data_IF_292849735876
#
_entry.id   IF_292849735876
#
_cell.length_a   1.000
_cell.length_b   1.000
_cell.length_c   1.000
_cell.angle_alpha   90.00
_cell.angle_beta   90.00
_cell.angle_gamma   90.00
#
_symmetry.space_group_name_H-M   'P 1'
#
loop_
_entity.id
_entity.type
_entity.pdbx_description
1 polymer ?
#
# COMPACT_ATOMS: atom_id res chain seq x y z
N UNK A 1 19.44 8.28 5.99
CA UNK A 1 19.30 7.72 5.25
C UNK A 1 18.31 8.91 3.80
N UNK A 2 18.68 8.70 2.70
CA UNK A 2 18.08 9.42 2.05
C UNK A 2 16.29 9.27 1.88
N UNK A 3 15.75 9.92 1.60
CA UNK A 3 13.94 9.72 1.14
C UNK A 3 13.85 8.24 0.80
N UNK A 4 14.01 8.06 -0.46
CA UNK A 4 14.29 6.70 -0.86
C UNK A 4 14.72 5.58 -0.51
N UNK A 5 15.46 5.80 0.90
CA UNK A 5 16.42 4.37 1.02
C UNK A 5 15.43 4.52 2.82
N UNK A 6 14.64 5.31 3.04
CA UNK A 6 13.25 5.19 4.71
C UNK A 6 12.27 4.59 3.60
N UNK A 7 11.65 5.32 2.37
CA UNK A 7 10.67 4.07 1.19
C UNK A 7 11.09 3.07 1.42
N UNK A 8 11.65 2.64 0.67
CA UNK A 8 13.00 1.31 0.67
C UNK A 8 12.64 0.56 1.86
N UNK A 9 13.27 1.03 2.92
CA UNK A 9 13.39 0.55 4.50
C UNK A 9 11.82 0.19 4.73
N UNK A 10 10.93 0.86 4.62
CA UNK A 10 9.68 0.92 4.94
C UNK A 10 9.11 -0.59 4.33
N UNK A 11 9.05 -0.26 2.83
CA UNK A 11 8.52 -2.10 2.67
C UNK A 11 9.33 -3.04 3.18
N UNK A 12 10.61 -2.86 3.47
CA UNK A 12 11.55 -4.38 3.96
C UNK A 12 10.61 -4.31 5.66
N UNK A 13 10.50 -3.43 6.40
CA UNK A 13 10.07 -3.39 7.86
C UNK A 13 8.82 -3.90 7.84
N UNK A 14 7.31 -3.67 7.05
CA UNK A 14 6.11 -4.01 6.41
C UNK A 14 6.22 -5.41 6.45
N UNK A 15 7.21 -5.95 5.62
CA UNK A 15 6.77 -7.63 5.50
C UNK A 15 7.96 -8.22 7.00
N UNK A 16 8.75 -7.66 7.50
CA UNK A 16 9.20 -7.98 8.80
C UNK A 16 8.39 -8.17 9.87
N UNK A 17 7.39 -7.27 10.09
CA UNK A 17 6.66 -6.82 10.71
C UNK A 17 5.94 -8.09 11.33
N UNK A 18 5.66 -8.82 12.68
CA UNK A 18 5.16 -10.47 12.35
C UNK A 18 4.99 -10.59 14.44
N UNK A 19 3.72 -10.93 14.34
CA UNK A 19 2.48 -11.53 13.40
C UNK A 19 1.99 -10.61 12.99
N UNK A 20 1.23 -10.64 11.26
CA UNK A 20 0.56 -9.63 10.25
C UNK A 20 -0.68 -10.37 10.51
N UNK A 21 -1.59 -10.87 11.11
CA UNK A 21 -3.06 -11.26 10.55
C UNK A 21 -3.17 -11.99 8.95
N UNK A 22 -2.74 -12.45 8.36
CA UNK A 22 -3.58 -13.25 6.81
C UNK A 22 -2.32 -12.73 5.57
N UNK A 23 -1.01 -11.91 6.31
CA UNK A 23 -0.60 -11.36 5.27
C UNK A 23 0.78 -11.79 5.49
N UNK A 24 1.43 -12.15 4.25
CA UNK A 24 2.98 -12.63 4.03
C UNK A 24 4.14 -11.55 5.48
N UNK A 25 4.62 -12.42 5.79
CA UNK A 25 5.33 -12.12 6.86
C UNK A 25 6.30 -13.33 7.00
N UNK A 26 7.08 -12.62 8.16
CA UNK A 26 8.22 -13.75 8.17
C UNK A 26 8.49 -15.14 8.42
N UNK A 27 7.68 -15.61 9.11
CA UNK A 27 6.86 -17.04 9.73
C UNK A 27 6.23 -17.29 8.38
N UNK A 28 5.61 -16.83 7.54
CA UNK A 28 4.15 -17.21 6.60
C UNK A 28 4.61 -16.75 5.03
N UNK A 29 3.99 -17.79 4.42
CA UNK A 29 4.41 -17.73 2.72
C UNK A 29 2.85 -18.18 2.78
N UNK A 30 2.45 -17.76 1.08
CA UNK A 30 1.88 -18.37 0.05
C UNK A 30 2.29 -19.09 -0.59
N UNK A 31 2.17 -19.50 -1.49
CA UNK A 31 2.12 -20.49 -2.67
C UNK A 31 2.95 -20.19 -3.72
N UNK A 32 2.20 -19.36 -3.79
CA UNK A 32 2.52 -18.28 -5.14
C UNK A 32 3.15 -16.52 -4.67
N UNK A 33 3.43 -16.42 -3.27
CA UNK A 33 3.20 -15.05 -2.97
C UNK A 33 4.48 -15.47 -1.69
N UNK A 34 5.58 -15.05 -1.36
CA UNK A 34 6.54 -15.62 -0.21
C UNK A 34 6.95 -14.46 0.57
N UNK A 35 7.81 -14.53 1.16
CA UNK A 35 8.58 -13.21 2.02
C UNK A 35 10.08 -13.16 1.05
N UNK A 36 10.69 -13.67 0.24
CA UNK A 36 11.83 -13.78 -0.34
C UNK A 36 11.50 -12.91 -1.47
N UNK A 37 10.01 -12.52 -1.84
CA UNK A 37 9.59 -11.97 -3.14
C UNK A 37 9.33 -10.06 -2.67
N UNK A 38 8.86 -10.31 -1.34
CA UNK A 38 9.03 -8.60 -1.18
C UNK A 38 10.31 -7.96 -0.62
N UNK A 39 11.58 -8.68 -0.43
CA UNK A 39 12.47 -8.50 0.01
C UNK A 39 12.97 -8.00 -1.57
N UNK A 40 12.89 -8.56 -2.46
CA UNK A 40 13.19 -8.77 -3.63
C UNK A 40 12.15 -7.36 -4.51
N UNK A 41 11.11 -7.39 -4.32
CA UNK A 41 10.51 -6.38 -4.35
C UNK A 41 10.70 -4.90 -4.36
N UNK A 42 10.85 -4.81 -2.85
CA UNK A 42 11.41 -3.66 -2.60
C UNK A 42 12.73 -2.93 -3.18
N UNK A 43 13.70 -4.03 -3.32
CA UNK A 43 15.15 -3.73 -3.59
C UNK A 43 14.92 -3.23 -5.07
N UNK A 44 13.94 -3.80 -6.07
CA UNK A 44 13.75 -3.45 -7.26
C UNK A 44 13.12 -2.04 -7.43
N UNK A 45 11.72 -1.34 -6.58
CA UNK A 45 11.40 -0.51 -6.46
C UNK A 45 12.46 0.76 -6.98
N UNK A 46 13.36 0.41 -5.57
CA UNK A 46 14.74 1.54 -5.58
C UNK A 46 14.35 2.80 -6.75
N UNK A 47 15.11 2.61 -8.35
CA UNK A 47 14.89 3.28 -9.00
C UNK A 47 13.91 4.28 -9.39
N UNK A 48 12.39 3.76 -9.19
CA UNK A 48 11.00 4.61 -8.88
C UNK A 48 11.34 5.45 -7.78
N UNK A 49 11.66 4.98 -6.52
CA UNK A 49 11.18 5.61 -5.19
C UNK A 49 12.74 6.80 -5.68
N UNK A 50 13.56 6.63 -6.04
CA UNK A 50 14.79 7.75 -6.01
C UNK A 50 13.97 8.67 -7.01
N UNK A 51 13.56 7.81 -8.36
CA UNK A 51 13.01 9.14 -9.05
C UNK A 51 11.79 10.22 -8.28
N UNK A 52 11.14 9.69 -7.82
CA UNK A 52 9.95 10.26 -6.74
C UNK A 52 10.87 11.37 -6.09
N UNK A 53 11.92 10.91 -5.10
CA UNK A 53 12.69 11.94 -3.77
C UNK A 53 13.32 12.87 -5.05
N UNK A 54 13.81 12.41 -6.28
CA UNK A 54 14.18 13.79 -7.48
C UNK A 54 13.32 14.62 -7.84
N UNK A 55 12.06 14.20 -7.95
CA UNK A 55 10.83 15.31 -7.76
C UNK A 55 9.96 14.73 -9.53
N UNK A 56 10.59 13.55 -9.48
CA UNK A 56 10.13 13.14 -11.46
C UNK A 56 8.41 13.26 -10.79
N UNK A 57 7.12 12.94 -12.12
CA UNK A 57 6.48 13.19 -12.02
C UNK A 57 6.01 11.49 -11.31
N UNK A 58 4.68 11.97 -10.21
CA UNK A 58 4.27 10.57 -9.55
C UNK A 58 4.32 9.53 -10.51
N UNK A 59 3.40 9.38 -11.28
CA UNK A 59 3.03 7.99 -12.19
C UNK A 59 4.00 7.60 -12.75
N UNK A 60 5.01 8.64 -13.25
CA UNK A 60 6.59 7.81 -14.00
C UNK A 60 7.28 6.88 -12.54
N UNK A 61 7.04 7.57 -11.85
CA UNK A 61 7.95 6.94 -10.46
C UNK A 61 7.43 5.98 -9.88
N UNK A 62 5.85 5.80 -9.89
CA UNK A 62 5.21 4.55 -9.83
C UNK A 62 5.51 3.57 -11.02
N UNK A 63 5.16 3.73 -12.08
CA UNK A 63 5.55 2.80 -13.30
C UNK A 63 7.03 2.06 -13.00
N UNK A 64 7.72 2.88 -13.22
CA UNK A 64 9.35 2.43 -12.74
C UNK A 64 9.40 1.56 -11.69
N UNK A 65 8.85 2.09 -10.43
CA UNK A 65 8.85 1.17 -9.11
C UNK A 65 8.46 0.12 -9.11
N UNK A 66 7.52 -0.07 -9.78
CA UNK A 66 6.40 -1.38 -10.38
C UNK A 66 6.83 -2.15 -11.21
N UNK A 67 7.70 -1.61 -12.14
CA UNK A 67 8.29 -2.61 -13.06
C UNK A 67 9.93 -3.17 -12.24
N UNK A 68 10.17 -2.41 -11.82
CA UNK A 68 11.81 -2.86 -10.93
C UNK A 68 11.27 -3.65 -9.71
N UNK A 69 10.28 -3.51 -9.19
CA UNK A 69 9.23 -4.35 -8.22
C UNK A 69 8.75 -5.91 -8.48
N UNK A 70 8.56 -5.95 -10.14
CA UNK A 70 8.07 -7.07 -10.71
C UNK A 70 8.89 -8.60 -11.38
N UNK A 71 10.27 -7.62 -11.07
CA UNK A 71 11.43 -8.55 -11.92
C UNK A 71 11.42 -10.02 -10.77
N UNK A 72 11.06 -10.07 -9.79
CA UNK A 72 10.67 -10.94 -8.99
C UNK A 72 9.58 -12.05 -9.45
N UNK A 73 9.44 -13.25 -9.16
CA UNK A 73 8.60 -14.32 -9.89
C UNK A 73 7.17 -14.16 -8.99
N UNK A 74 7.01 -13.45 -7.92
CA UNK A 74 6.16 -13.91 -7.49
C UNK A 74 4.60 -13.05 -7.46
N UNK A 75 5.18 -11.73 -8.43
CA UNK A 75 3.94 -10.99 -9.26
C UNK A 75 3.66 -9.95 -8.36
N UNK A 76 2.45 -9.42 -8.14
CA UNK A 76 2.22 -8.34 -7.66
C UNK A 76 2.64 -8.45 -5.67
N UNK A 77 3.74 -8.18 -5.38
CA UNK A 77 4.43 -8.21 -4.14
C UNK A 77 3.27 -6.58 -2.85
N UNK A 78 3.73 -5.53 -3.93
CA UNK A 78 3.89 -4.36 -3.01
C UNK A 78 3.04 -3.25 -3.93
N UNK A 79 2.08 -3.66 -4.91
CA UNK A 79 1.66 -2.22 -5.75
C UNK A 79 1.04 -1.23 -5.16
N UNK A 80 0.27 -2.28 -3.79
CA UNK A 80 -0.80 -0.79 -3.51
C UNK A 80 0.17 -0.17 -2.45
N UNK A 81 1.38 -0.82 -1.72
CA UNK A 81 1.98 0.18 -1.29
C UNK A 81 2.75 1.29 -2.10
N UNK A 82 3.46 1.00 -3.10
CA UNK A 82 4.15 1.60 -3.68
C UNK A 82 2.96 2.51 -4.13
N UNK A 83 2.07 2.69 -4.60
CA UNK A 83 0.80 3.65 -4.92
C UNK A 83 0.73 4.64 -3.83
N UNK A 84 0.43 4.20 -2.64
CA UNK A 84 0.57 4.98 -1.48
C UNK A 84 2.18 6.12 -1.16
N UNK A 85 3.22 5.05 -0.89
CA UNK A 85 4.63 5.80 -0.44
C UNK A 85 5.01 6.84 -1.56
N UNK A 86 4.88 6.56 -3.31
CA UNK A 86 5.42 7.30 -4.21
C UNK A 86 5.09 8.87 -3.78
N UNK A 87 3.45 9.03 -3.73
CA UNK A 87 3.22 10.95 -3.40
C UNK A 87 3.82 10.91 -1.64
N UNK A 88 4.13 10.21 -1.04
CA UNK A 88 4.46 10.31 0.23
C UNK A 88 5.82 10.93 0.33
N UNK A 89 6.51 9.94 -0.92
CA UNK A 89 8.14 10.70 -1.06
C UNK A 89 8.06 11.72 -1.92
N UNK A 90 7.58 11.83 -2.58
CA UNK A 90 7.16 13.36 -3.48
C UNK A 90 7.49 14.24 -2.68
N UNK A 91 6.36 14.37 -1.52
CA UNK A 91 5.36 15.21 -1.05
C UNK A 91 6.92 15.72 0.40
N UNK A 92 7.36 14.65 0.67
CA UNK A 92 9.01 14.83 1.35
C UNK A 92 10.01 15.54 1.21
N UNK A 93 9.72 14.77 -0.40
CA UNK A 93 11.25 15.35 -1.14
C UNK A 93 10.90 17.20 -1.51
N UNK A 94 9.84 17.50 -1.50
CA UNK A 94 9.75 18.99 -2.22
C UNK A 94 9.12 19.94 -0.81
N UNK A 95 8.40 19.47 -0.06
CA UNK A 95 7.74 20.60 0.90
C UNK A 95 7.86 20.31 2.61
N UNK A 96 7.28 19.15 2.67
CA UNK A 96 7.74 18.01 3.77
C UNK A 96 6.60 16.96 3.91
N UNK A 97 5.97 16.74 5.34
CA UNK A 97 5.36 15.20 4.69
C UNK A 97 4.46 15.73 6.03
N UNK A 98 3.21 16.00 5.88
CA UNK A 98 1.72 15.91 5.97
C UNK A 98 0.61 15.56 6.01
N UNK A 99 -0.27 15.64 6.02
CA UNK A 99 -2.21 15.42 5.21
C UNK A 99 -1.90 16.29 4.23
N UNK A 100 -1.78 18.05 4.61
CA UNK A 100 -1.64 18.68 3.57
C UNK A 100 -0.97 18.78 2.10
N UNK A 101 0.50 18.47 2.74
CA UNK A 101 1.78 18.35 1.84
C UNK A 101 1.48 17.42 0.68
N UNK A 102 0.77 16.18 1.19
CA UNK A 102 1.03 14.88 0.73
C UNK A 102 -0.61 15.14 -0.70
N UNK A 103 -1.68 15.87 0.20
CA UNK A 103 -2.87 16.00 -0.55
C UNK A 103 -2.31 17.09 -1.73
N UNK A 104 -1.75 17.94 -1.57
CA UNK A 104 -0.94 18.91 -2.94
C UNK A 104 -0.41 18.45 -3.76
N UNK A 105 0.28 17.04 -2.94
CA UNK A 105 0.95 16.13 -4.37
C UNK A 105 0.60 15.70 -5.21
N UNK A 106 -0.77 14.54 -4.60
CA UNK A 106 -2.04 14.16 -5.28
C UNK A 106 -2.69 14.61 -6.16
N UNK A 107 -2.88 15.90 -5.81
CA UNK A 107 -4.27 16.55 -5.98
C UNK A 107 -3.86 17.57 -7.66
N UNK A 108 -2.50 17.44 -7.72
CA UNK A 108 -1.74 17.98 -8.48
C UNK A 108 -1.28 17.04 -9.62
N UNK A 109 -1.29 15.79 -9.28
CA UNK A 109 -1.18 15.22 -10.46
C UNK A 109 -1.78 15.26 -12.05
N UNK A 110 -0.96 14.71 -13.08
CA UNK A 110 -1.85 14.95 -14.15
C UNK A 110 -2.26 13.70 -15.46
N UNK A 111 -2.83 14.10 -16.16
CA UNK A 111 -3.10 13.09 -17.53
C UNK A 111 -1.80 11.95 -17.30
N UNK A 112 -0.73 12.41 -17.79
CA UNK A 112 0.46 11.76 -18.09
C UNK A 112 0.87 10.88 -16.67
N UNK A 113 0.60 11.77 -15.17
CA UNK A 113 0.32 10.51 -14.16
C UNK A 113 0.06 9.53 -14.37
N UNK A 114 -1.45 9.81 -14.58
CA UNK A 114 -2.39 8.67 -14.81
C UNK A 114 -2.16 7.59 -15.67
N UNK A 115 -1.61 8.17 -17.04
CA UNK A 115 -0.71 7.19 -17.69
C UNK A 115 0.39 6.17 -17.52
N UNK A 116 0.98 7.01 -16.44
CA UNK A 116 1.69 6.03 -15.90
C UNK A 116 1.27 4.54 -14.98
N UNK A 117 0.19 5.46 -14.21
CA UNK A 117 -0.34 4.21 -13.30
C UNK A 117 -0.98 3.44 -14.02
N UNK A 118 -1.27 3.52 -15.50
CA UNK A 118 -2.04 2.29 -16.43
C UNK A 118 -1.00 1.52 -17.08
N UNK A 119 -0.03 2.45 -17.16
CA UNK A 119 1.25 0.98 -17.57
C UNK A 119 1.77 0.33 -16.56
N UNK A 120 2.02 0.75 -15.06
CA UNK A 120 2.55 -0.15 -14.34
C UNK A 120 1.50 -1.74 -14.38
N UNK A 121 -0.25 -1.71 -14.93
CA UNK A 121 -0.63 -2.93 -15.04
C UNK A 121 0.25 -3.88 -15.75
N UNK A 122 0.75 -3.43 -16.61
CA UNK A 122 1.47 -4.19 -17.80
C UNK A 122 2.64 -4.81 -17.23
N UNK A 123 3.00 -4.20 -15.90
CA UNK A 123 4.06 -5.26 -15.04
C UNK A 123 3.55 -6.42 -14.09
N UNK A 124 1.96 -6.27 -13.41
CA UNK A 124 1.71 -7.30 -12.71
C UNK A 124 0.46 -7.33 -12.22
N UNK A 125 -0.25 -8.64 -12.21
CA UNK A 125 -1.36 -8.72 -11.72
C UNK A 125 -2.20 -8.13 -10.73
N UNK A 126 -3.27 -7.13 -10.79
CA UNK A 126 -3.69 -6.83 -10.03
C UNK A 126 -5.04 -7.33 -9.61
N UNK A 127 -5.47 -7.68 -8.55
CA UNK A 127 -6.93 -8.11 -8.28
C UNK A 127 -8.09 -6.59 -7.99
N UNK A 128 -8.36 -6.51 -8.95
CA UNK A 128 -9.60 -4.96 -9.35
C UNK A 128 -11.00 -5.93 -9.87
N UNK A 129 -12.13 -5.12 -9.15
CA UNK A 129 -13.34 -5.40 -9.66
C UNK A 129 -14.12 -5.19 -10.88
N UNK A 130 -15.27 -5.49 -11.29
CA UNK A 130 -15.89 -4.92 -12.62
C UNK A 130 -15.79 -3.81 -12.01
N UNK A 131 -15.42 -2.56 -13.54
CA UNK A 131 -15.63 -1.38 -13.29
C UNK A 131 -17.35 -1.06 -13.64
N UNK A 132 -17.93 0.06 -12.94
CA UNK A 132 -18.76 0.67 -13.20
C UNK A 132 -19.32 0.84 -14.78
N UNK A 133 -20.22 0.77 -15.31
CA UNK A 133 -20.81 0.16 -16.72
C UNK A 133 -20.53 1.38 -17.75
N UNK A 134 -20.51 2.60 -17.29
CA UNK A 134 -20.22 3.99 -18.11
C UNK A 134 -18.41 4.25 -17.34
N UNK A 135 -17.56 3.55 -16.82
CA UNK A 135 -16.15 3.37 -16.61
C UNK A 135 -16.09 2.35 -17.50
N UNK A 136 -16.12 1.39 -18.20
CA UNK A 136 -15.74 0.13 -18.62
C UNK A 136 -14.33 0.69 -19.91
N UNK A 137 -14.15 1.80 -20.33
CA UNK A 137 -13.24 2.33 -20.94
C UNK A 137 -12.06 3.22 -20.05
N UNK A 138 -12.18 3.20 -19.21
CA UNK A 138 -11.51 3.28 -18.02
C UNK A 138 -11.02 1.98 -17.09
N UNK A 139 -11.20 1.30 -17.90
CA UNK A 139 -10.90 -0.21 -16.58
C UNK A 139 -9.34 -0.62 -16.95
N UNK A 140 -8.59 -0.53 -15.10
CA UNK A 140 -7.42 -0.62 -15.29
C UNK A 140 -6.79 -1.96 -15.40
N UNK A 141 -7.68 -3.04 -16.07
CA UNK A 141 -6.89 -4.32 -16.17
C UNK A 141 -7.12 -4.39 -18.03
N UNK A 142 -7.39 -3.16 -18.16
CA UNK A 142 -6.77 -2.25 -19.78
C UNK A 142 -5.38 -1.93 -19.93
N UNK A 143 -5.12 -1.98 -18.49
CA UNK A 143 -3.49 -1.26 -18.49
C UNK A 143 -3.07 0.26 -19.67
N UNK A 144 -2.04 -0.47 -20.32
CA UNK A 144 -2.12 0.89 -21.46
C UNK A 144 -3.31 0.94 -22.22
N UNK A 145 -3.60 0.26 -22.81
CA UNK A 145 -5.08 0.29 -23.78
C UNK A 145 -6.09 1.33 -23.20
N UNK A 146 -6.23 1.38 -21.86
CA UNK A 146 -7.07 2.49 -21.65
C UNK A 146 -6.67 4.10 -21.77
N UNK A 147 -5.28 4.06 -21.96
CA UNK A 147 -4.65 5.60 -22.05
C UNK A 147 -5.20 6.31 -22.85
N UNK A 148 -5.75 6.32 -23.81
CA UNK A 148 -6.07 6.73 -25.49
C UNK A 148 -7.42 7.74 -24.49
N UNK A 149 -8.37 6.78 -24.06
CA UNK A 149 -9.86 6.99 -23.03
C UNK A 149 -9.33 8.07 -22.03
N UNK A 150 -8.48 8.04 -21.08
CA UNK A 150 -8.38 8.56 -19.94
C UNK A 150 -7.65 9.91 -20.52
N UNK A 151 -7.01 10.23 -21.67
CA UNK A 151 -6.49 11.11 -22.23
C UNK A 151 -7.68 11.97 -22.53
N UNK A 152 -8.51 11.36 -23.23
CA UNK A 152 -9.72 11.48 -24.26
C UNK A 152 -10.56 12.16 -22.98
N UNK A 153 -10.68 12.06 -21.98
CA UNK A 153 -11.44 12.31 -21.15
C UNK A 153 -10.90 13.25 -19.76
N UNK A 154 -9.45 13.19 -20.03
CA UNK A 154 -8.48 14.14 -19.35
C UNK A 154 -8.95 14.40 -17.78
N UNK A 155 -8.75 12.42 -17.89
CA UNK A 155 -8.29 12.46 -16.13
C UNK A 155 -7.07 12.25 -15.82
N UNK A 156 -7.19 13.03 -14.75
CA UNK A 156 -5.54 13.17 -13.74
C UNK A 156 -5.37 11.71 -12.84
N UNK A 157 -4.55 11.25 -12.71
CA UNK A 157 -4.62 10.38 -11.23
C UNK A 157 -5.17 10.36 -10.26
N UNK A 158 -5.34 11.53 -9.44
CA UNK A 158 -6.66 12.12 -8.80
C UNK A 158 -7.63 11.58 -9.11
N UNK A 159 -8.20 11.98 -10.70
CA UNK A 159 -9.30 11.74 -10.46
C UNK A 159 -9.97 10.30 -10.82
N UNK A 160 -8.36 9.46 -10.50
CA UNK A 160 -9.23 8.14 -11.19
C UNK A 160 -9.27 7.30 -9.88
N UNK A 161 -8.81 7.93 -8.78
CA UNK A 161 -8.49 7.35 -7.74
C UNK A 161 -10.05 7.85 -6.57
N UNK A 162 -10.26 9.15 -7.15
CA UNK A 162 -11.26 9.36 -6.74
C UNK A 162 -12.52 8.83 -7.17
N UNK A 163 -12.75 8.44 -8.49
CA UNK A 163 -13.44 7.00 -8.79
C UNK A 163 -13.48 5.48 -7.98
N UNK A 164 -12.42 5.42 -8.03
CA UNK A 164 -12.26 4.12 -7.21
C UNK A 164 -12.25 4.02 -5.69
N UNK A 165 -11.81 5.28 -4.68
CA UNK A 165 -11.90 5.42 -3.47
C UNK A 165 -13.08 4.97 -2.87
N UNK A 166 -14.86 4.51 -3.59
CA UNK A 166 -15.89 4.12 -2.75
C UNK A 166 -15.57 2.62 -2.16
N UNK A 167 -14.77 2.31 -3.02
CA UNK A 167 -14.76 0.41 -2.99
C UNK A 167 -13.07 0.35 -2.80
N UNK A 168 -12.16 1.06 -2.92
CA UNK A 168 -10.93 0.92 -2.72
C UNK A 168 -10.11 1.92 -1.24
N UNK A 169 -9.87 1.12 -0.21
CA UNK A 169 -8.94 1.41 0.87
C UNK A 169 -7.87 2.67 0.47
N UNK A 170 -7.31 1.92 -0.59
CA UNK A 170 -5.77 2.42 -1.07
C UNK A 170 -5.93 3.78 -1.69
N UNK A 171 -7.13 3.72 -2.60
CA UNK A 171 -7.60 5.02 -3.53
C UNK A 171 -7.96 6.02 -2.54
N UNK A 172 -9.21 5.57 -1.30
CA UNK A 172 -9.76 6.40 -0.20
C UNK A 172 -8.62 7.18 0.29
N UNK A 173 -7.47 6.58 0.96
CA UNK A 173 -6.44 7.50 1.36
C UNK A 173 -5.85 8.40 0.42
N UNK A 174 -5.86 8.38 -0.99
CA UNK A 174 -5.57 9.28 -1.56
C UNK A 174 -6.21 10.57 -1.68
N UNK A 175 -7.35 10.49 -1.38
CA UNK A 175 -8.63 11.37 -1.70
C UNK A 175 -9.24 12.10 -0.28
N UNK A 176 -8.64 11.33 0.99
CA UNK A 176 -9.16 11.71 2.13
C UNK A 176 -7.78 12.51 3.27
N UNK A 177 -6.69 12.58 2.26
CA UNK A 177 -5.23 12.70 2.95
C UNK A 177 -4.65 12.01 3.76
N UNK A 178 -4.85 11.02 2.96
CA UNK A 178 -4.03 9.93 3.97
C UNK A 178 -4.11 9.59 5.51
N UNK A 179 -4.92 9.44 5.60
CA UNK A 179 -5.73 9.88 6.82
C UNK A 179 -5.47 8.48 7.77
N UNK A 180 -5.87 7.67 7.68
CA UNK A 180 -5.09 6.28 8.10
C UNK A 180 -3.70 5.89 8.15
N UNK A 181 -3.06 6.37 7.08
CA UNK A 181 -1.40 6.27 7.08
C UNK A 181 -1.02 7.23 8.45
N UNK A 182 -1.93 8.48 8.28
CA UNK A 182 -0.81 9.43 9.23
C UNK A 182 -1.53 9.33 10.70
N UNK A 183 -2.74 8.47 10.98
CA UNK A 183 -3.34 8.38 12.26
C UNK A 183 -2.45 7.06 12.82
N UNK A 184 -2.03 6.04 12.38
CA UNK A 184 -1.48 4.84 13.06
C UNK A 184 -0.09 5.11 13.04
N UNK A 185 0.72 6.51 12.89
CA UNK A 185 2.29 6.58 12.45
C UNK A 185 2.36 6.86 13.83
N UNK A 186 1.90 7.25 15.01
CA UNK A 186 2.27 7.12 16.17
C UNK A 186 1.92 5.81 17.03
N UNK A 187 1.66 4.96 16.67
CA UNK A 187 1.50 3.56 16.83
C UNK A 187 2.75 3.01 16.38
N UNK A 188 3.68 3.25 15.28
CA UNK A 188 5.57 3.20 14.82
C UNK A 188 6.14 3.90 15.83
N UNK A 189 6.27 5.32 15.71
CA UNK A 189 7.22 6.17 16.66
C UNK A 189 7.05 6.03 17.71
N UNK A 190 5.79 5.88 18.58
CA UNK A 190 6.15 5.89 20.27
C UNK A 190 6.07 4.55 21.02
N UNK A 191 5.90 3.62 20.25
CA UNK A 191 5.86 2.21 20.69
C UNK A 191 7.01 1.77 21.21
N UNK A 192 6.92 1.04 22.04
CA UNK A 192 8.14 0.40 22.65
C UNK A 192 8.81 -0.90 22.10
N UNK A 193 10.12 -1.61 22.19
CA UNK A 193 10.49 -2.11 21.41
C UNK A 193 11.19 -2.21 19.85
N UNK A 194 11.59 -3.15 19.59
CA UNK A 194 11.93 -3.21 18.06
C UNK A 194 10.80 -2.66 17.32
N UNK A 195 11.31 -2.20 16.07
CA UNK A 195 10.67 -1.36 15.43
C UNK A 195 9.41 -2.69 14.37
N UNK A 196 9.67 -3.72 13.87
CA UNK A 196 8.75 -4.91 13.38
C UNK A 196 8.27 -4.90 14.53
N UNK A 197 8.07 -5.01 15.72
CA UNK A 197 7.13 -5.61 16.17
C UNK A 197 5.87 -3.97 16.43
N UNK A 198 6.79 -3.04 16.23
CA UNK A 198 5.54 -1.85 16.57
C UNK A 198 4.81 -1.64 15.16
N UNK A 199 5.04 -2.04 14.11
CA UNK A 199 4.53 -2.27 12.83
C UNK A 199 3.42 -3.41 12.46
N UNK A 200 3.99 -4.43 13.23
CA UNK A 200 3.06 -5.49 13.43
C UNK A 200 1.71 -5.31 14.45
N UNK A 201 1.87 -4.40 15.18
CA UNK A 201 1.29 -3.46 16.50
C UNK A 201 0.37 -2.20 15.72
N UNK A 202 0.55 -1.91 14.98
CA UNK A 202 0.20 -0.70 13.87
C UNK A 202 -0.92 -1.57 12.64
N UNK A 203 -0.51 -2.51 12.09
CA UNK A 203 -1.03 -3.21 11.19
C UNK A 203 -2.43 -3.74 11.71
N UNK A 204 -2.24 -4.11 13.30
CA UNK A 204 -3.43 -4.81 13.69
C UNK A 204 -4.09 -3.86 14.29
N UNK A 205 -3.43 -2.36 14.48
CA UNK A 205 -4.77 -1.93 14.63
C UNK A 205 -5.73 -1.21 13.66
N UNK A 206 -4.75 -1.13 12.25
CA UNK A 206 -5.64 -0.44 11.25
C UNK A 206 -6.84 -1.78 11.29
N UNK A 207 -6.00 -3.02 11.26
CA UNK A 207 -6.88 -3.47 10.87
C UNK A 207 -8.63 -4.20 11.80
N UNK A 208 -7.94 -3.72 13.18
CA UNK A 208 -9.42 -3.61 14.16
C UNK A 208 -10.12 -2.80 14.24
N UNK A 209 -9.86 -0.86 13.60
CA UNK A 209 -10.31 -0.18 13.31
C UNK A 209 -11.66 -0.41 12.04
N UNK A 210 -11.25 -0.87 10.60
CA UNK A 210 -12.21 -0.74 9.58
C UNK A 210 -11.73 -1.31 8.51
N UNK A 211 -12.92 -2.87 8.26
CA UNK A 211 -12.54 -3.72 6.99
C UNK A 211 -11.57 -3.44 5.66
N UNK A 212 -11.01 -4.60 6.04
CA UNK A 212 -9.91 -4.54 4.87
C UNK A 212 -10.74 -4.72 3.49
N UNK A 213 -10.75 -3.85 2.50
CA UNK A 213 -10.97 -3.89 1.29
C UNK A 213 -10.72 -4.96 0.33
N UNK A 214 -9.78 -5.19 0.49
CA UNK A 214 -9.08 -6.69 -0.52
C UNK A 214 -9.73 -8.15 0.16
N UNK A 215 -9.74 -8.07 1.63
CA UNK A 215 -10.79 -9.00 1.83
C UNK A 215 -12.17 -9.26 1.69
N UNK A 216 -12.71 -7.93 1.61
CA UNK A 216 -13.86 -7.24 1.41
C UNK A 216 -14.59 -8.08 -0.08
N UNK A 217 -13.24 -7.62 -1.25
CA UNK A 217 -13.24 -7.81 -2.65
C UNK A 217 -13.31 -9.23 -2.90
N UNK A 218 -12.13 -10.16 -2.41
CA UNK A 218 -11.85 -11.56 -2.90
C UNK A 218 -12.80 -12.20 -1.67
N UNK A 219 -13.20 -11.94 -0.55
CA UNK A 219 -13.85 -12.55 0.27
C UNK A 219 -15.31 -12.58 0.61
N UNK A 220 -15.92 -11.13 0.24
CA UNK A 220 -17.04 -10.96 0.77
C UNK A 220 -17.02 -10.00 1.94
N UNK A 221 -18.08 -8.87 2.18
CA UNK A 221 -18.20 -7.74 3.33
C UNK A 221 -18.18 -8.63 4.77
N UNK A 222 -18.94 -9.59 4.74
CA UNK A 222 -18.69 -10.32 6.02
C UNK A 222 -17.62 -11.39 6.79
N UNK A 223 -16.84 -11.67 5.45
CA UNK A 223 -15.33 -11.90 6.22
C UNK A 223 -14.62 -10.75 6.52
N UNK A 224 -14.58 -9.50 5.50
CA UNK A 224 -13.79 -8.52 6.26
C UNK A 224 -14.37 -7.47 7.73
N UNK A 225 -15.38 -7.80 7.51
CA UNK A 225 -16.21 -7.60 9.15
C UNK A 225 -15.73 -8.23 10.35
N UNK A 226 -15.60 -9.93 9.81
CA UNK A 226 -15.56 -10.91 10.83
C UNK A 226 -13.68 -10.86 11.09
N UNK A 227 -13.13 -10.90 10.21
CA UNK A 227 -11.86 -10.12 10.39
C UNK A 227 -11.35 -9.32 11.17
N UNK A 228 -12.35 -8.26 10.99
CA UNK A 228 -12.27 -6.43 11.64
C UNK A 228 -12.25 -6.51 13.38
N UNK A 229 -13.33 -7.62 13.47
CA UNK A 229 -13.95 -8.06 14.76
C UNK A 229 -12.92 -8.67 15.92
N UNK A 230 -12.09 -9.32 15.09
CA UNK A 230 -11.90 -10.59 15.50
C UNK A 230 -10.02 -9.66 16.19
N UNK A 231 -9.66 -8.64 14.79
CA UNK A 231 -8.90 -7.83 15.24
C UNK A 231 -8.85 -7.33 16.55
N UNK A 232 -9.92 -6.47 16.16
CA UNK A 232 -10.19 -5.88 17.76
C UNK A 232 -10.14 -6.37 19.24
N UNK A 233 -10.59 -7.83 18.89
CA UNK A 233 -10.44 -8.33 20.04
C UNK A 233 -9.18 -8.79 20.59
N UNK A 234 -7.98 -8.88 19.59
CA UNK A 234 -6.57 -9.28 19.84
C UNK A 234 -6.03 -8.40 20.17
N UNK A 235 -6.46 -7.13 19.92
CA UNK A 235 -5.62 -5.69 20.61
C UNK A 235 -4.49 -5.88 22.39
N UNK A 236 -5.28 -6.38 23.05
CA UNK A 236 -4.64 -6.63 23.96
C UNK A 236 -4.49 -8.29 24.82
N UNK A 237 -4.64 -9.58 23.52
CA UNK A 237 -4.21 -10.38 23.08
C UNK A 237 -2.71 -10.69 23.21
N UNK A 238 -2.30 -11.89 23.87
CA UNK A 238 -1.12 -12.26 23.72
C UNK A 238 -0.32 -12.92 22.19
N UNK A 239 0.82 -12.75 21.86
CA UNK A 239 1.68 -12.94 20.90
C UNK A 239 1.14 -14.31 20.15
N UNK A 240 0.25 -15.43 21.31
CA UNK A 240 0.38 -16.69 20.94
C UNK A 240 -0.98 -16.98 20.13
N UNK A 241 -1.84 -15.83 20.40
CA UNK A 241 -3.65 -15.47 20.37
C UNK A 241 -3.24 -15.14 18.68
N UNK A 242 -2.22 -14.00 19.06
CA UNK A 242 -2.33 -13.34 17.76
C UNK A 242 -1.43 -14.32 16.37
N UNK A 243 -0.35 -14.63 16.54
CA UNK A 243 0.42 -15.76 15.86
C UNK A 243 -1.25 -16.94 15.79
N UNK A 244 -1.69 -17.50 16.53
CA UNK A 244 -2.57 -18.12 16.04
C UNK A 244 -3.93 -18.16 15.08
N UNK A 245 -4.19 -16.33 14.99
CA UNK A 245 -5.13 -16.23 14.07
C UNK A 245 -4.19 -15.67 12.69
N UNK A 246 -3.33 -15.52 12.60
CA UNK A 246 -2.28 -15.14 11.69
C UNK A 246 -2.45 -16.23 10.52
N UNK A 247 -2.01 -17.41 11.12
CA UNK A 247 -2.32 -19.09 10.72
C UNK A 247 -3.05 -19.11 10.01
N UNK A 248 -4.78 -18.77 10.58
CA UNK A 248 -5.90 -19.42 10.14
C UNK A 248 -6.61 -18.54 9.25
N UNK A 249 -6.04 -16.70 8.86
CA UNK A 249 -6.08 -16.43 7.91
C UNK A 249 -5.47 -16.81 6.68
N UNK A 250 -4.31 -17.16 6.91
CA UNK A 250 -3.61 -17.79 5.72
C UNK A 250 -3.92 -19.09 5.01
N UNK A 251 -4.21 -19.86 6.03
CA UNK A 251 -4.82 -21.42 5.47
C UNK A 251 -6.28 -21.11 4.80
N UNK A 252 -6.67 -20.05 5.08
CA UNK A 252 -8.10 -19.64 4.46
C UNK A 252 -8.19 -18.63 3.53
N UNK A 253 -6.92 -18.58 2.73
CA UNK A 253 -6.34 -17.62 1.77
C UNK A 253 -6.76 -16.34 2.26
N UNK A 254 -6.92 -15.42 3.40
CA UNK A 254 -8.07 -14.50 3.72
C UNK A 254 -6.65 -13.22 3.90
N UNK A 255 -6.15 -12.48 3.07
CA UNK A 255 -5.27 -11.70 2.75
C UNK A 255 -5.72 -10.57 3.30
N UNK A 256 -5.17 -9.48 4.43
CA UNK A 256 -5.93 -8.13 4.24
C UNK A 256 -4.53 -7.36 4.16
N UNK A 257 -4.30 -7.38 2.84
CA UNK A 257 -3.35 -6.33 2.43
C UNK A 257 -3.39 -5.48 1.97
N UNK A 258 -4.93 -4.28 1.57
CA UNK A 258 -4.79 -3.31 1.89
C UNK A 258 -4.20 -2.73 3.12
N UNK A 259 -4.45 -3.03 3.98
CA UNK A 259 -3.98 -2.65 5.69
C UNK A 259 -2.16 -3.47 5.80
N UNK A 260 -1.70 -3.93 5.16
CA UNK A 260 -0.52 -3.76 4.70
C UNK A 260 -0.16 -2.85 4.13
N UNK A 261 -0.57 -2.23 3.07
CA UNK A 261 -0.18 -0.93 2.04
C UNK A 261 0.14 0.23 2.65
N UNK A 262 -1.45 0.19 3.73
CA UNK A 262 -1.16 1.70 4.67
C UNK A 262 -0.27 1.53 5.43
N UNK A 263 0.01 0.13 6.14
CA UNK A 263 1.13 -0.17 7.17
C UNK A 263 2.13 0.02 6.69
N UNK A 264 2.78 -0.28 5.10
CA UNK A 264 4.20 0.25 4.89
C UNK A 264 4.25 2.13 4.57
N UNK A 265 3.23 2.46 4.53
CA UNK A 265 2.89 4.02 4.24
C UNK A 265 2.94 4.36 5.80
N UNK A 266 2.65 4.10 6.66
CA UNK A 266 2.55 4.25 7.82
C UNK A 266 4.33 4.52 8.32
N UNK A 267 4.96 3.56 8.20
CA UNK A 267 6.20 2.82 8.45
C UNK A 267 7.05 4.23 8.22
N UNK A 268 6.76 4.66 6.46
CA UNK A 268 7.55 5.49 5.38
C UNK A 268 7.39 6.49 6.87
N UNK A 269 6.03 6.86 6.81
CA UNK A 269 6.21 8.40 7.67
C UNK A 269 6.76 8.36 8.68
N UNK A 270 6.37 7.43 9.59
CA UNK A 270 7.56 7.46 11.30
C UNK A 270 8.96 7.55 10.75
N UNK A 271 9.89 6.59 9.46
CA UNK A 271 10.91 7.05 9.21
C UNK A 271 11.45 8.20 8.77
N UNK A 272 10.59 8.35 8.35
CA UNK A 272 11.03 10.19 7.66
C UNK A 272 10.99 11.33 7.91
N UNK A 273 9.53 11.24 8.63
CA UNK A 273 9.04 12.41 9.23
C UNK A 273 9.76 12.16 10.78
N UNK A 274 9.17 11.83 11.95
CA UNK A 274 9.40 11.18 12.80
C UNK A 274 10.53 10.75 13.58
N UNK A 275 11.66 10.33 12.70
CA UNK A 275 13.11 9.90 12.90
C UNK A 275 13.17 8.51 13.56
N UNK A 276 12.00 7.56 13.46
CA UNK A 276 12.26 6.06 14.26
C UNK A 276 13.83 5.93 13.17
N UNK A 277 14.37 4.93 14.44
CA UNK A 277 15.45 4.04 13.66
C UNK A 277 15.51 2.61 14.16
N UNK A 278 15.38 1.66 13.42
CA UNK A 278 15.75 0.57 13.58
C UNK A 278 16.95 -0.16 14.65
#
# INVERSE_FOLDING_TARGET
MQTAQHAQLALLLEVAGTPKPGNVDRHRDFDDLRFEHFLAGAVGACDGLEAAAAGEPVGASFDTAVEGMSQQRGGNAQFGALLLLVPLVRAAATWGLTPDDTAAVVEATSVDDAAGFYRAFEHVDVFVDEPPADAEALDVRRGADAIPAVRERAMTLYDVMELSAPEDGVAAEWVNGFRRTFAVTGTISDGDGPVPDRVAEAFLELLADEPDTMVAKQHGEAVAESVRERAAALRHADRDEREAFADELVERGVNPGTTADITAAATFVALERDGVVP
#
